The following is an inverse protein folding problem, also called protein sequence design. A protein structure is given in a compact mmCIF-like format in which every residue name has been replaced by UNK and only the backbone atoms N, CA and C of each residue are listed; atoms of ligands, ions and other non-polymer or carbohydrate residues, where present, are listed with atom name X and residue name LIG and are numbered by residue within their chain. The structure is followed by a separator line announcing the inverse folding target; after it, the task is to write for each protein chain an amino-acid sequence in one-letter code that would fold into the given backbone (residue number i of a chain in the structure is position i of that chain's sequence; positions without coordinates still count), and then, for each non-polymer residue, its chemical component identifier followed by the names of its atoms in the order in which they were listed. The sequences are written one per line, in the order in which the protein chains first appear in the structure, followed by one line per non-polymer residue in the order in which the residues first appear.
data_IF_926006102115
#
_entry.id   IF_926006102115
#
_cell.length_a   1.000
_cell.length_b   1.000
_cell.length_c   1.000
_cell.angle_alpha   90.00
_cell.angle_beta   90.00
_cell.angle_gamma   90.00
#
_symmetry.space_group_name_H-M   'P 1'
#
loop_
_entity.id
_entity.type
_entity.pdbx_description
1 polymer ?
#
# COMPACT_ATOMS: atom_id res chain seq x y z
N UNK A 1 8.37 0.47 -4.86
CA UNK A 1 7.32 -0.62 -4.55
C UNK A 1 8.38 -1.90 -4.81
N UNK A 2 8.89 -2.82 -4.27
CA UNK A 2 9.60 -3.95 -5.03
C UNK A 2 8.71 -5.38 -4.10
N UNK A 3 7.85 -5.39 -2.69
CA UNK A 3 7.47 -6.59 -2.62
C UNK A 3 5.97 -5.84 -1.33
N UNK A 4 5.84 -6.66 -0.99
CA UNK A 4 4.50 -6.78 -0.11
C UNK A 4 4.41 -7.80 0.73
N UNK A 5 4.25 -7.66 2.13
CA UNK A 5 3.77 -8.30 3.14
C UNK A 5 2.66 -8.52 4.30
N UNK A 6 2.14 -9.32 4.23
CA UNK A 6 1.85 -10.29 3.59
C UNK A 6 0.93 -9.89 2.46
N UNK A 7 0.49 -10.82 0.97
CA UNK A 7 0.57 -11.06 -0.31
C UNK A 7 -1.39 -10.56 0.08
N UNK A 8 -2.01 -11.44 1.35
CA UNK A 8 -3.01 -11.98 1.23
C UNK A 8 -3.35 -11.16 2.74
N UNK A 9 -4.06 -10.24 2.66
CA UNK A 9 -4.86 -9.96 4.10
C UNK A 9 -6.55 -9.44 4.07
N UNK A 10 -7.44 -9.28 5.31
CA UNK A 10 -8.28 -8.88 5.36
C UNK A 10 -8.66 -7.20 5.44
N UNK A 11 -9.66 -7.17 5.32
CA UNK A 11 -9.81 -5.22 5.63
C UNK A 11 -9.48 -4.99 6.76
N UNK A 12 -8.95 -4.36 7.27
CA UNK A 12 -8.70 -3.85 8.50
C UNK A 12 -7.34 -4.24 9.00
N UNK A 13 -6.66 -5.74 8.39
CA UNK A 13 -5.56 -6.29 8.51
C UNK A 13 -4.23 -5.24 8.38
N UNK A 14 -3.25 -5.20 8.82
CA UNK A 14 -2.04 -4.35 8.45
C UNK A 14 -1.14 -5.34 7.74
N UNK A 15 -0.89 -4.19 6.42
CA UNK A 15 0.59 -5.03 5.84
C UNK A 15 1.94 -4.42 5.26
N UNK A 16 2.98 -4.58 5.14
CA UNK A 16 4.26 -3.50 5.06
C UNK A 16 4.35 -3.94 3.21
N UNK A 17 4.51 -2.52 2.70
CA UNK A 17 4.97 -2.22 1.54
C UNK A 17 6.07 -1.81 1.68
N UNK A 18 7.45 -2.59 1.01
CA UNK A 18 8.62 -2.56 0.33
C UNK A 18 9.13 -1.90 -0.52
N UNK A 19 10.64 -1.11 -0.30
CA UNK A 19 11.16 -0.31 -1.56
C UNK A 19 11.61 0.59 -0.90
N UNK A 20 12.27 1.81 -2.08
CA UNK A 20 13.07 2.90 -1.42
C UNK A 20 12.87 3.78 -1.96
N UNK A 21 13.41 5.30 -0.92
CA UNK A 21 12.67 6.35 -0.98
C UNK A 21 11.57 6.43 -0.40
N UNK A 22 11.44 5.60 0.73
CA UNK A 22 9.96 6.20 1.48
C UNK A 22 10.56 6.90 2.40
N UNK A 23 11.14 7.93 2.05
CA UNK A 23 11.10 9.10 3.28
C UNK A 23 9.74 9.68 3.84
N UNK A 24 9.37 9.80 5.08
CA UNK A 24 8.43 10.25 5.42
C UNK A 24 7.98 11.18 4.36
N UNK A 25 8.49 12.47 4.57
CA UNK A 25 8.43 14.01 4.20
C UNK A 25 7.72 13.74 2.58
N UNK A 26 8.56 13.22 1.72
CA UNK A 26 8.33 12.84 0.39
C UNK A 26 7.21 11.83 0.00
N UNK A 27 6.50 10.85 0.95
CA UNK A 27 5.08 10.01 0.88
C UNK A 27 3.91 11.02 0.76
N UNK A 28 3.54 10.90 -0.59
CA UNK A 28 2.14 11.43 -0.75
C UNK A 28 0.63 10.77 -0.30
N UNK A 29 0.54 9.52 -0.97
CA UNK A 29 -0.62 8.54 -1.02
C UNK A 29 0.24 7.29 -1.35
N UNK A 30 -0.71 6.38 -1.05
CA UNK A 30 -0.50 4.99 -1.25
C UNK A 30 -1.73 4.83 -1.79
N UNK A 31 -1.92 4.23 -3.63
CA UNK A 31 -3.03 3.83 -4.46
C UNK A 31 -2.98 2.43 -3.77
N UNK A 32 -4.07 1.77 -3.58
CA UNK A 32 -4.29 0.46 -3.67
C UNK A 32 -5.48 -0.10 -5.46
N UNK A 33 -5.05 -0.52 -5.93
CA UNK A 33 -5.84 -0.61 -7.24
C UNK A 33 -6.52 0.70 -7.77
N UNK A 34 -5.52 1.97 -8.39
CA UNK A 34 -5.96 3.14 -8.57
C UNK A 34 -6.68 4.13 -7.25
N UNK A 35 -7.35 3.09 -6.29
CA UNK A 35 -7.96 3.73 -5.00
C UNK A 35 -7.11 4.28 -4.45
N UNK A 36 -7.18 5.85 -3.65
CA UNK A 36 -5.86 5.96 -2.62
C UNK A 36 -6.62 5.48 -1.08
N UNK A 37 -5.42 5.09 -0.19
CA UNK A 37 -5.94 4.47 0.54
C UNK A 37 -5.97 6.15 1.63
N UNK A 38 -6.81 6.17 2.96
CA UNK A 38 -6.54 7.31 3.99
C UNK A 38 -5.26 7.12 4.10
N UNK A 39 -4.58 8.41 4.70
CA UNK A 39 -3.68 8.74 5.13
C UNK A 39 -3.39 8.62 6.67
N UNK A 40 -4.55 8.40 7.19
CA UNK A 40 -4.44 8.19 8.92
C UNK A 40 -3.70 6.59 8.90
N UNK A 41 -4.33 5.48 7.75
CA UNK A 41 -4.11 4.29 7.45
C UNK A 41 -2.83 3.77 7.29
N UNK A 42 -2.09 4.64 6.69
CA UNK A 42 -0.54 4.62 6.22
C UNK A 42 0.72 5.08 7.11
N UNK A 43 1.31 4.45 7.24
CA UNK A 43 2.77 4.84 8.60
C UNK A 43 4.03 4.43 7.87
N UNK A 44 4.70 5.43 7.33
CA UNK A 44 5.74 5.10 6.95
C UNK A 44 6.81 5.25 8.09
N UNK A 45 7.44 3.68 8.30
CA UNK A 45 8.15 3.34 8.65
C UNK A 45 9.90 3.15 8.98
N UNK A 46 10.01 3.72 7.82
CA UNK A 46 11.76 4.06 7.33
C UNK A 46 11.62 4.34 5.57
N UNK A 47 12.69 4.84 5.27
CA UNK A 47 12.83 5.07 4.25
C UNK A 47 12.95 4.00 2.81
N UNK A 48 12.77 2.72 3.29
CA UNK A 48 12.44 1.02 2.73
C UNK A 48 11.14 1.11 3.02
N UNK A 49 10.38 1.23 4.29
CA UNK A 49 9.15 0.23 4.26
C UNK A 49 8.12 1.45 4.77
N UNK A 50 6.94 1.03 4.43
CA UNK A 50 5.82 1.69 4.58
C UNK A 50 4.44 0.67 5.12
N UNK A 51 4.00 0.78 6.39
CA UNK A 51 3.07 0.05 7.00
C UNK A 51 1.51 0.53 6.86
N UNK A 52 0.73 0.03 6.12
CA UNK A 52 -0.50 0.45 5.60
C UNK A 52 -1.64 -0.31 6.26
N UNK A 53 -2.55 -0.01 6.56
CA UNK A 53 -4.18 -0.82 7.17
C UNK A 53 -4.90 -0.91 6.15
N UNK A 54 -4.76 -2.47 5.79
CA UNK A 54 -5.75 -2.55 4.13
C UNK A 54 -7.49 -1.98 4.71
N UNK A 55 -7.69 -0.81 3.25
CA UNK A 55 -8.62 -0.35 3.05
C UNK A 55 -9.92 -1.64 2.96
N UNK A 56 -11.00 -1.84 3.49
CA UNK A 56 -12.57 -1.96 2.92
C UNK A 56 -12.94 -1.61 1.63
N UNK A 57 -12.21 -2.12 0.17
CA UNK A 57 -12.25 -2.50 -0.91
C UNK A 57 -12.89 -3.91 -1.52
N UNK A 58 -14.24 -3.27 -2.15
CA UNK A 58 -15.28 -4.53 -2.28
C UNK A 58 -14.26 -5.16 -3.76
N UNK A 59 -13.32 -4.35 -4.50
CA UNK A 59 -12.45 -4.90 -5.42
C UNK A 59 -10.91 -5.22 -5.84
N UNK A 60 -10.19 -5.60 -4.31
CA UNK A 60 -8.87 -6.14 -4.40
C UNK A 60 -8.76 -7.28 -3.99
N UNK A 61 -10.26 -8.39 -4.44
CA UNK A 61 -9.67 -9.95 -3.65
C UNK A 61 -9.24 -10.43 -4.13
N UNK A 62 -9.27 -10.43 -5.45
CA UNK A 62 -8.32 -10.98 -7.16
C UNK A 62 -7.19 -10.14 -7.29
N UNK A 63 -6.59 -9.40 -6.74
CA UNK A 63 -5.60 -8.66 -6.19
C UNK A 63 -5.71 -7.11 -7.15
N UNK A 64 -5.32 -6.33 -6.80
CA UNK A 64 -4.76 -4.85 -6.66
C UNK A 64 -3.23 -4.19 -6.96
N UNK A 65 -2.84 -3.69 -7.45
CA UNK A 65 -1.56 -3.13 -7.95
C UNK A 65 -1.44 -2.12 -6.58
N UNK A 66 -0.21 -2.05 -6.17
CA UNK A 66 0.10 -0.96 -5.26
C UNK A 66 1.01 0.14 -5.56
N UNK A 67 0.91 1.14 -5.45
CA UNK A 67 1.20 2.44 -5.98
C UNK A 67 1.58 3.14 -4.50
N UNK A 68 2.99 3.53 -4.65
CA UNK A 68 3.34 4.89 -3.63
C UNK A 68 3.96 5.66 -4.25
N UNK A 69 2.97 7.10 -4.04
CA UNK A 69 3.34 8.38 -4.84
C UNK A 69 4.08 8.99 -3.84
N UNK A 70 5.25 9.77 -4.69
CA UNK A 70 6.36 10.62 -3.21
C UNK A 70 6.17 12.09 -4.27
N UNK A 71 6.75 12.71 -3.61
CA UNK A 71 7.37 14.50 -4.32
C UNK A 71 7.97 14.14 -5.39
N UNK A 72 8.55 13.00 -5.45
CA UNK A 72 10.19 13.06 -6.54
C UNK A 72 8.99 11.83 -7.86
N UNK A 73 7.90 11.56 -7.93
CA UNK A 73 7.15 10.64 -8.25
C UNK A 73 6.66 9.42 -7.80
N UNK A 74 6.06 8.64 -8.73
CA UNK A 74 5.59 7.28 -8.35
C UNK A 74 6.19 5.79 -8.60
N UNK A 75 6.12 5.26 -7.67
CA UNK A 75 6.82 4.35 -7.45
C UNK A 75 5.79 2.65 -7.68
N UNK A 76 5.80 2.08 -8.36
CA UNK A 76 5.36 0.98 -9.15
C UNK A 76 5.59 -0.28 -9.72
N UNK A 77 6.12 -1.72 -9.11
CA UNK A 77 6.89 -2.94 -9.90
C UNK A 77 6.21 -3.54 -9.97
N UNK A 78 4.74 -3.56 -10.68
CA UNK A 78 3.55 -4.39 -10.36
C UNK A 78 3.05 -5.45 -9.39
N UNK A 79 3.59 -4.78 -8.47
CA UNK A 79 3.27 -5.61 -6.66
C UNK A 79 1.98 -5.41 -6.65
N UNK A 80 1.27 -6.79 -6.42
CA UNK A 80 -0.05 -6.90 -6.13
C UNK A 80 -0.55 -7.40 -4.79
N UNK A 81 -1.42 -7.05 -4.30
CA UNK A 81 -1.90 -7.56 -3.03
C UNK A 81 -3.47 -7.74 -3.24
N UNK A 82 -3.61 -8.96 -2.71
CA UNK A 82 -4.88 -9.38 -2.41
C UNK A 82 -5.88 -9.23 -1.07
N UNK A 83 -6.54 -8.28 -1.17
CA UNK A 83 -7.52 -7.45 0.04
C UNK A 83 -8.80 -8.69 0.21
N UNK A 84 -8.91 -9.55 0.95
CA UNK A 84 -10.36 -9.89 1.53
C UNK A 84 -10.91 -9.61 2.18
N UNK A 85 -12.41 -8.33 1.72
CA UNK A 85 -13.97 -7.64 2.37
C UNK A 85 -13.81 -8.69 3.71
N UNK A 86 -13.89 -7.32 4.54
CA UNK A 86 -15.26 -7.74 5.91
C UNK A 86 -16.60 -8.13 5.35
N UNK A 87 -17.26 -9.13 5.91
CA UNK A 87 -18.99 -9.60 5.73
C UNK A 87 -19.72 -8.60 6.24
#
# INVERSE_FOLDING_TARGET
VTSVNPTTVNAGDTFAINGTGFYPNLVQAVLIGGTAVDQANVTTVSDTQINVVAPDFVTCEFGCTVVVQTTQGASNDNVTISIIPNP
#
